data_IF_002830961524
#
_entry.id   IF_002830961524
#
_cell.length_a   1.000
_cell.length_b   1.000
_cell.length_c   1.000
_cell.angle_alpha   90.00
_cell.angle_beta   90.00
_cell.angle_gamma   90.00
#
_symmetry.space_group_name_H-M   'P 1'
#
loop_
_entity.id
_entity.type
_entity.pdbx_description
1 polymer ?
#
# COMPACT_ATOMS: atom_id res chain seq x y z
N UNK A 1 0.75 26.22 -41.01
CA UNK A 1 0.64 27.69 -41.69
C UNK A 1 -0.94 27.57 -43.03
N UNK A 2 -2.15 27.69 -42.13
CA UNK A 2 -2.59 29.13 -42.85
C UNK A 2 -3.36 29.62 -42.30
N UNK A 3 -3.38 31.09 -41.76
CA UNK A 3 -3.97 32.00 -40.96
C UNK A 3 -5.75 32.09 -41.15
N UNK A 4 -6.39 31.90 -40.21
CA UNK A 4 -7.85 32.62 -41.33
C UNK A 4 -8.64 32.81 -39.65
N UNK A 5 -7.96 34.45 -39.91
CA UNK A 5 -9.28 35.63 -39.80
C UNK A 5 -10.74 35.58 -39.75
N UNK A 6 -11.50 35.83 -38.16
CA UNK A 6 -12.45 35.72 -38.88
C UNK A 6 -13.29 37.31 -37.77
N UNK A 7 -13.42 37.90 -37.95
CA UNK A 7 -13.79 38.98 -37.29
C UNK A 7 -15.24 38.61 -36.86
N UNK A 8 -15.28 38.87 -35.58
CA UNK A 8 -17.09 38.96 -35.15
C UNK A 8 -17.43 40.38 -34.73
N UNK A 9 -18.61 40.08 -35.31
CA UNK A 9 -19.84 41.29 -35.31
C UNK A 9 -19.82 41.56 -34.16
N UNK A 10 -19.54 42.98 -33.25
CA UNK A 10 -20.81 43.49 -32.53
C UNK A 10 -22.38 43.81 -32.18
N UNK A 11 -22.73 42.21 -31.72
CA UNK A 11 -24.05 42.77 -31.57
C UNK A 11 -24.60 42.81 -30.20
N UNK A 12 -24.91 44.54 -30.02
CA UNK A 12 -25.44 45.16 -28.76
C UNK A 12 -26.63 43.84 -28.58
N UNK A 13 -27.20 43.30 -27.09
CA UNK A 13 -27.92 42.81 -27.07
C UNK A 13 -28.33 43.09 -25.25
N UNK A 14 -29.55 43.78 -25.38
CA UNK A 14 -30.01 44.09 -24.06
C UNK A 14 -29.39 44.24 -22.37
N UNK A 15 -29.96 45.31 -21.79
CA UNK A 15 -29.75 45.73 -20.03
C UNK A 15 -30.55 44.18 -19.54
N UNK A 16 -29.06 43.60 -19.00
CA UNK A 16 -29.91 42.54 -18.11
C UNK A 16 -30.56 43.11 -16.81
N UNK A 17 -31.82 42.30 -16.53
CA UNK A 17 -32.66 42.77 -15.50
C UNK A 17 -32.03 42.92 -14.49
N UNK A 18 -32.24 43.11 -13.21
CA UNK A 18 -31.78 43.34 -11.94
C UNK A 18 -31.40 42.21 -11.35
N UNK A 19 -30.73 41.72 -11.05
CA UNK A 19 -30.48 40.60 -10.15
C UNK A 19 -31.64 40.43 -9.04
N UNK A 20 -32.51 39.65 -8.92
CA UNK A 20 -33.44 39.86 -7.92
C UNK A 20 -33.06 39.22 -6.57
N UNK A 21 -32.06 39.59 -5.55
CA UNK A 21 -31.60 38.97 -4.46
C UNK A 21 -32.73 38.87 -3.93
N UNK A 22 -32.69 37.13 -4.35
CA UNK A 22 -33.75 36.19 -3.99
C UNK A 22 -33.30 36.27 -2.30
N UNK A 23 -34.16 36.96 -1.26
CA UNK A 23 -33.19 36.41 -0.02
C UNK A 23 -33.37 34.84 0.09
N UNK A 24 -32.85 34.60 1.24
CA UNK A 24 -32.06 33.45 1.40
C UNK A 24 -33.49 32.81 2.37
N UNK A 25 -33.99 31.59 2.38
CA UNK A 25 -35.13 31.41 3.23
C UNK A 25 -34.68 31.69 4.48
N UNK A 26 -35.88 32.18 5.62
CA UNK A 26 -35.36 32.63 6.75
C UNK A 26 -34.96 31.57 7.60
N UNK A 27 -34.22 30.41 7.10
CA UNK A 27 -33.96 29.30 7.89
C UNK A 27 -32.57 29.12 7.79
N UNK A 28 -31.97 30.30 6.87
CA UNK A 28 -30.79 30.05 6.50
C UNK A 28 -29.80 31.21 7.28
N UNK A 29 -30.50 32.21 7.37
CA UNK A 29 -29.97 33.48 7.99
C UNK A 29 -28.92 33.32 9.31
N UNK A 30 -28.73 32.45 10.25
CA UNK A 30 -28.20 32.46 11.60
C UNK A 30 -26.89 31.89 10.51
N UNK A 31 -27.15 31.17 9.67
CA UNK A 31 -25.34 30.46 9.19
C UNK A 31 -24.94 31.22 8.38
N UNK A 32 -25.41 32.51 7.83
CA UNK A 32 -24.89 33.14 6.68
C UNK A 32 -23.93 34.22 7.67
N UNK A 33 -24.71 34.47 9.15
CA UNK A 33 -23.94 35.19 9.79
C UNK A 33 -22.83 35.28 11.13
N UNK A 34 -23.46 33.27 11.14
CA UNK A 34 -22.28 32.65 11.68
C UNK A 34 -20.50 32.48 10.84
N UNK A 35 -21.32 32.28 9.38
CA UNK A 35 -20.26 32.17 8.26
C UNK A 35 -19.52 33.63 8.24
N UNK A 36 -20.41 34.63 8.03
CA UNK A 36 -19.66 36.26 7.95
C UNK A 36 -18.66 36.72 9.18
N UNK A 37 -19.09 35.97 10.37
CA UNK A 37 -18.46 36.63 11.52
C UNK A 37 -17.08 35.42 11.74
N UNK A 38 -17.07 34.66 11.31
CA UNK A 38 -16.04 33.50 11.87
C UNK A 38 -14.94 33.08 10.32
N UNK A 39 -15.13 34.32 9.32
CA UNK A 39 -14.37 34.13 8.01
C UNK A 39 -15.02 32.75 7.61
N UNK A 40 -15.94 32.63 6.79
CA UNK A 40 -16.17 31.27 6.24
C UNK A 40 -17.42 31.82 5.12
N UNK A 41 -16.98 30.94 4.31
CA UNK A 41 -18.23 30.38 2.97
C UNK A 41 -19.02 30.20 3.79
N UNK A 42 -20.39 29.87 2.97
CA UNK A 42 -21.47 29.00 3.41
C UNK A 42 -22.16 28.52 2.26
N UNK A 43 -22.08 26.93 1.67
CA UNK A 43 -22.87 26.50 0.89
C UNK A 43 -24.57 25.99 1.41
N UNK A 44 -25.81 25.80 1.16
CA UNK A 44 -26.64 25.74 1.27
C UNK A 44 -27.40 24.40 0.27
N UNK A 45 -27.42 22.85 0.92
CA UNK A 45 -27.81 21.70 -0.13
C UNK A 45 -29.01 21.22 1.33
N UNK A 46 -29.14 20.12 0.80
CA UNK A 46 -30.58 18.94 1.37
C UNK A 46 -30.40 17.72 0.75
N UNK A 47 -30.93 16.93 1.45
CA UNK A 47 -31.59 15.48 1.42
C UNK A 47 -32.86 15.82 1.51
N UNK A 48 -33.60 14.57 0.20
CA UNK A 48 -35.18 14.43 0.48
C UNK A 48 -35.85 15.65 -0.54
N UNK A 49 -35.41 15.37 -2.12
CA UNK A 49 -36.24 16.66 -3.13
C UNK A 49 -37.61 16.31 -3.29
N UNK A 50 -38.28 17.76 -2.61
CA UNK A 50 -39.57 17.71 -2.94
C UNK A 50 -40.38 17.27 -4.02
N UNK A 51 -41.51 16.80 -3.67
CA UNK A 51 -42.37 16.01 -5.14
C UNK A 51 -42.84 17.25 -6.06
N UNK A 52 -42.91 16.62 -6.90
CA UNK A 52 -43.37 17.79 -8.26
C UNK A 52 -44.54 18.91 -7.67
N UNK A 53 -44.68 20.14 -7.66
CA UNK A 53 -45.40 20.85 -7.56
C UNK A 53 -45.49 21.57 -6.30
N UNK A 54 -43.85 20.89 -5.47
CA UNK A 54 -44.15 21.12 -3.63
C UNK A 54 -42.42 22.02 -3.46
N UNK A 55 -41.63 22.58 -4.77
CA UNK A 55 -40.44 22.96 -4.81
C UNK A 55 -39.90 23.85 -4.31
N UNK A 56 -40.82 24.68 -3.39
CA UNK A 56 -40.98 26.00 -2.74
C UNK A 56 -40.79 25.38 -1.34
N UNK A 57 -40.73 23.96 -0.90
CA UNK A 57 -40.82 23.88 0.35
C UNK A 57 -39.69 23.51 0.97
N UNK A 58 -38.36 23.41 -0.54
CA UNK A 58 -37.46 22.65 -0.15
C UNK A 58 -36.79 21.20 0.41
N UNK A 59 -35.81 20.99 0.47
CA UNK A 59 -35.20 20.26 1.03
C UNK A 59 -35.91 19.35 2.62
N UNK A 60 -35.99 17.96 3.13
CA UNK A 60 -36.81 17.21 3.63
C UNK A 60 -35.30 17.81 5.11
N UNK A 61 -34.40 17.52 4.87
CA UNK A 61 -32.93 17.93 5.53
C UNK A 61 -32.36 18.85 5.04
N UNK A 62 -31.87 19.85 5.69
CA UNK A 62 -31.39 21.21 5.01
C UNK A 62 -29.62 21.01 5.72
N UNK A 63 -28.83 21.33 4.75
CA UNK A 63 -26.93 21.21 5.01
C UNK A 63 -26.42 22.24 4.55
N UNK A 64 -25.76 22.90 5.90
CA UNK A 64 -24.85 24.18 5.59
C UNK A 64 -23.68 23.98 5.33
N UNK A 65 -22.93 23.57 4.27
CA UNK A 65 -21.83 23.62 4.34
C UNK A 65 -20.42 24.76 4.41
N UNK A 66 -19.72 24.77 5.74
CA UNK A 66 -18.91 26.14 5.79
C UNK A 66 -17.72 25.69 5.47
N UNK A 67 -17.12 26.46 4.61
CA UNK A 67 -15.69 26.19 4.14
C UNK A 67 -14.54 27.92 4.82
N UNK A 68 -13.69 27.69 5.08
CA UNK A 68 -12.96 28.62 5.58
C UNK A 68 -12.24 29.30 4.43
N UNK A 69 -12.58 30.42 4.58
CA UNK A 69 -11.24 31.98 4.08
C UNK A 69 -10.53 31.78 4.44
N UNK A 70 -9.50 30.95 3.67
CA UNK A 70 -8.08 31.30 3.91
C UNK A 70 -7.85 32.87 3.47
N UNK A 71 -6.71 33.31 4.22
CA UNK A 71 -6.23 34.76 3.36
C UNK A 71 -5.23 34.02 2.25
N UNK A 72 -5.06 34.66 1.33
CA UNK A 72 -4.34 34.23 -0.26
C UNK A 72 -2.94 34.48 0.38
N UNK A 73 -2.29 35.30 0.79
CA UNK A 73 -1.06 34.98 1.34
C UNK A 73 -1.17 33.78 2.27
N UNK A 74 0.36 32.95 1.51
CA UNK A 74 0.34 31.72 2.93
C UNK A 74 0.14 31.75 4.21
N UNK A 75 -0.01 32.65 5.15
CA UNK A 75 0.52 32.83 6.59
C UNK A 75 -0.51 31.49 7.16
N UNK A 76 -0.14 30.79 7.56
CA UNK A 76 -0.52 30.02 8.91
C UNK A 76 -0.92 30.36 9.96
N UNK A 77 -2.12 30.77 10.15
CA UNK A 77 -3.22 31.09 11.37
C UNK A 77 -2.47 30.28 11.91
N UNK A 78 -1.46 30.70 13.01
CA UNK A 78 -1.55 29.96 14.55
C UNK A 78 -2.78 30.25 15.66
N UNK A 79 -3.16 29.30 15.33
CA UNK A 79 -4.59 29.39 16.41
C UNK A 79 -3.71 28.44 17.49
N UNK A 80 -3.46 29.56 18.17
CA UNK A 80 -2.89 29.02 20.10
C UNK A 80 -3.70 28.15 20.38
N UNK A 81 -3.22 26.89 20.33
CA UNK A 81 -4.37 26.12 20.92
C UNK A 81 -3.88 25.84 22.33
N UNK A 82 -5.07 26.43 23.13
CA UNK A 82 -5.43 26.08 24.41
C UNK A 82 -5.29 24.85 24.96
N UNK A 83 -4.67 23.87 25.18
CA UNK A 83 -4.33 22.31 25.66
C UNK A 83 -5.50 21.87 26.96
N UNK A 84 -6.53 22.51 27.08
CA UNK A 84 -7.76 22.25 27.45
C UNK A 84 -8.86 21.53 27.01
N UNK A 85 -8.98 20.43 27.03
CA UNK A 85 -9.75 18.88 26.69
C UNK A 85 -10.93 19.29 27.39
N UNK A 86 -12.07 19.86 26.93
CA UNK A 86 -13.38 19.50 27.35
C UNK A 86 -13.66 17.91 27.37
N UNK A 87 -12.97 17.70 26.46
CA UNK A 87 -13.68 15.84 26.25
C UNK A 87 -12.78 14.79 26.48
N UNK A 88 -13.18 13.82 26.90
CA UNK A 88 -12.48 12.10 27.79
C UNK A 88 -12.55 11.56 26.56
N UNK A 89 -11.03 11.21 25.73
CA UNK A 89 -11.08 9.77 24.56
C UNK A 89 -11.74 8.31 25.39
N UNK A 90 -12.79 8.01 24.88
CA UNK A 90 -13.11 6.88 24.90
C UNK A 90 -12.59 6.07 24.04
N UNK A 91 -12.29 6.08 23.14
CA UNK A 91 -11.44 4.90 22.66
C UNK A 91 -10.51 6.05 21.31
N UNK A 92 -9.36 5.32 21.20
CA UNK A 92 -8.23 5.67 19.70
C UNK A 92 -7.65 4.56 19.46
N UNK A 93 -7.87 4.30 17.81
CA UNK A 93 -7.29 3.43 17.18
C UNK A 93 -5.90 4.10 16.31
N UNK A 94 -5.27 3.31 16.40
CA UNK A 94 -3.70 3.95 15.51
C UNK A 94 -3.46 2.66 14.71
N UNK A 95 -3.45 3.56 13.29
CA UNK A 95 -3.06 2.39 12.56
C UNK A 95 -1.53 2.36 11.87
N UNK A 96 -1.39 1.07 11.57
CA UNK A 96 0.32 0.86 11.45
C UNK A 96 0.54 1.43 10.07
N UNK A 97 1.52 2.28 9.74
CA UNK A 97 2.13 2.50 8.54
C UNK A 97 3.11 1.85 7.74
N UNK A 98 3.54 1.75 6.54
CA UNK A 98 4.44 1.48 6.01
C UNK A 98 5.65 2.34 5.78
N UNK A 99 5.04 3.76 6.26
CA UNK A 99 6.06 5.11 5.98
C UNK A 99 6.70 4.88 7.66
N UNK A 100 6.25 4.32 8.79
CA UNK A 100 7.14 4.41 9.94
C UNK A 100 8.22 3.01 9.78
N UNK A 101 8.95 3.35 10.29
CA UNK A 101 10.25 2.51 10.09
C UNK A 101 10.42 1.44 10.63
N UNK A 102 9.58 1.19 11.42
CA UNK A 102 9.28 0.37 12.27
C UNK A 102 8.39 -0.74 11.83
N UNK A 103 7.18 -0.53 11.08
CA UNK A 103 6.63 -1.32 11.10
C UNK A 103 7.06 -1.77 9.46
N UNK A 104 7.69 -0.84 8.61
CA UNK A 104 8.34 -0.84 7.48
C UNK A 104 9.67 -2.60 7.63
N UNK A 105 10.37 -2.28 8.49
CA UNK A 105 11.24 -2.98 9.05
C UNK A 105 10.77 -4.65 8.91
N UNK A 106 9.45 -4.71 10.28
CA UNK A 106 9.08 -5.81 10.42
C UNK A 106 8.51 -6.23 9.40
N UNK A 107 7.68 -5.98 8.56
CA UNK A 107 7.38 -6.39 7.09
C UNK A 107 8.23 -7.11 6.07
N UNK A 108 9.18 -5.75 5.90
CA UNK A 108 10.69 -6.76 5.16
C UNK A 108 11.03 -7.90 5.81
N UNK A 109 11.27 -8.34 7.09
CA UNK A 109 11.66 -9.09 7.89
C UNK A 109 11.28 -10.66 7.60
N UNK A 110 9.60 -10.14 7.74
CA UNK A 110 8.69 -11.19 7.94
C UNK A 110 8.87 -12.19 6.10
N UNK A 111 8.69 -11.07 5.34
CA UNK A 111 8.74 -11.47 3.41
C UNK A 111 9.98 -12.61 3.47
N UNK A 112 11.44 -11.74 3.88
CA UNK A 112 12.50 -12.41 3.64
C UNK A 112 12.44 -14.08 4.34
N UNK A 113 12.05 -13.67 5.53
CA UNK A 113 11.94 -15.26 6.41
C UNK A 113 11.01 -16.50 5.15
N UNK A 114 9.90 -15.51 4.85
CA UNK A 114 9.24 -16.14 4.10
C UNK A 114 9.48 -16.82 3.07
N UNK A 115 9.87 -15.93 1.95
CA UNK A 115 10.96 -15.75 0.99
C UNK A 115 11.81 -17.26 1.01
N UNK A 116 12.92 -17.07 2.31
CA UNK A 116 13.63 -17.86 2.65
C UNK A 116 13.59 -19.69 2.61
N UNK A 117 12.31 -19.43 3.91
CA UNK A 117 11.38 -20.40 3.82
C UNK A 117 11.32 -21.44 2.21
N UNK A 118 10.58 -20.53 1.01
CA UNK A 118 9.96 -21.09 0.26
C UNK A 118 11.02 -21.99 -0.51
N UNK A 119 12.28 -21.42 -0.88
CA UNK A 119 13.04 -21.22 -1.11
C UNK A 119 13.86 -22.59 -0.99
N UNK A 120 14.27 -22.76 0.39
CA UNK A 120 14.80 -23.94 1.70
C UNK A 120 13.85 -25.15 0.96
N UNK A 121 12.81 -25.10 0.85
CA UNK A 121 11.29 -25.84 0.80
C UNK A 121 11.78 -26.56 -0.40
N UNK A 122 12.01 -25.51 -1.72
CA UNK A 122 11.86 -26.24 -3.06
C UNK A 122 13.15 -26.65 -3.46
N UNK A 123 14.31 -26.53 -2.74
CA UNK A 123 15.62 -27.22 -2.70
C UNK A 123 15.27 -28.30 -1.99
N UNK A 124 14.94 -28.14 -0.71
CA UNK A 124 15.07 -30.00 -0.22
C UNK A 124 13.63 -30.83 -0.62
N UNK A 125 13.19 -30.30 -1.63
CA UNK A 125 11.99 -31.01 -2.01
C UNK A 125 12.38 -31.52 -3.02
N UNK A 126 12.88 -30.78 -4.20
CA UNK A 126 13.48 -31.76 -5.17
C UNK A 126 14.68 -32.57 -4.99
N UNK A 127 15.48 -32.46 -3.87
CA UNK A 127 16.70 -33.26 -3.44
C UNK A 127 15.66 -35.17 -2.77
N UNK A 128 14.83 -34.96 -2.05
CA UNK A 128 13.83 -36.13 -2.06
C UNK A 128 13.18 -36.12 -2.87
N UNK A 129 13.15 -35.92 -4.04
CA UNK A 129 12.46 -37.05 -5.57
C UNK A 129 13.51 -37.54 -6.28
N UNK A 130 15.24 -37.00 -6.05
CA UNK A 130 16.05 -37.95 -7.21
C UNK A 130 16.60 -39.41 -6.30
N UNK A 131 16.08 -39.19 -4.66
CA UNK A 131 16.16 -40.44 -3.93
C UNK A 131 15.14 -41.29 -3.93
N UNK A 132 13.96 -41.61 -4.81
CA UNK A 132 13.35 -42.46 -4.17
C UNK A 132 12.95 -43.20 -5.94
N UNK A 133 12.97 -44.61 -5.77
CA UNK A 133 12.21 -45.35 -6.24
C UNK A 133 12.12 -46.90 -5.33
N UNK A 134 11.37 -47.73 -5.91
CA UNK A 134 9.47 -47.28 -5.24
C UNK A 134 9.18 -47.80 -3.77
N UNK A 135 8.31 -47.58 -2.72
CA UNK A 135 7.43 -47.94 -2.21
C UNK A 135 6.86 -47.35 -0.98
N UNK A 136 5.46 -47.92 -0.78
CA UNK A 136 4.57 -47.46 -0.14
C UNK A 136 4.26 -46.25 0.76
N UNK A 137 3.39 -45.25 0.02
CA UNK A 137 2.31 -45.34 1.31
C UNK A 137 2.39 -44.61 2.33
N UNK A 138 2.05 -43.00 2.43
CA UNK A 138 1.05 -42.17 2.62
C UNK A 138 1.39 -41.28 2.13
N UNK A 139 0.85 -40.33 1.33
CA UNK A 139 0.64 -39.08 1.14
C UNK A 139 -0.33 -38.28 2.03
N UNK A 140 0.46 -37.78 2.92
CA UNK A 140 -0.19 -36.51 3.93
C UNK A 140 0.05 -35.06 3.07
N UNK A 141 -1.00 -34.93 2.36
CA UNK A 141 -1.01 -34.13 1.24
C UNK A 141 -1.61 -32.64 2.14
N UNK A 142 -0.49 -31.96 2.70
CA UNK A 142 -0.52 -30.71 2.89
C UNK A 142 -1.21 -29.46 1.77
N UNK A 143 -2.47 -28.56 1.75
CA UNK A 143 -3.11 -27.85 1.24
C UNK A 143 -2.56 -26.62 1.43
N UNK A 144 -1.07 -26.54 1.21
CA UNK A 144 -1.18 -25.09 1.00
C UNK A 144 -1.43 -24.95 -0.64
N UNK A 145 -2.33 -23.78 -0.61
CA UNK A 145 -2.45 -22.60 -2.20
C UNK A 145 -1.27 -21.81 -1.98
N UNK A 146 -0.02 -21.81 -2.79
CA UNK A 146 0.73 -20.89 -3.06
C UNK A 146 -0.02 -19.45 -3.64
N UNK A 147 0.58 -18.30 -3.11
CA UNK A 147 -0.14 -17.40 -3.92
C UNK A 147 0.24 -17.46 -5.44
N UNK A 148 -0.41 -17.31 -7.05
CA UNK A 148 -0.38 -17.74 -8.16
C UNK A 148 0.82 -16.92 -8.49
N UNK A 149 1.35 -15.26 -7.39
CA UNK A 149 2.51 -14.91 -8.29
C UNK A 149 3.69 -15.14 -7.79
N UNK A 150 3.68 -16.43 -7.14
CA UNK A 150 5.51 -17.12 -7.42
C UNK A 150 6.12 -17.85 -8.30
N UNK A 151 4.60 -18.69 -9.53
CA UNK A 151 4.86 -19.67 -10.03
C UNK A 151 6.03 -19.08 -11.41
N UNK A 152 6.44 -17.88 -11.32
CA UNK A 152 7.14 -17.60 -12.71
C UNK A 152 9.13 -18.15 -12.37
N UNK A 153 9.37 -18.01 -11.62
CA UNK A 153 10.24 -18.39 -10.98
C UNK A 153 10.95 -20.06 -11.47
N UNK A 154 11.56 -19.80 -12.34
CA UNK A 154 12.05 -21.67 -13.18
C UNK A 154 11.24 -22.16 -13.71
N UNK A 155 10.75 -22.52 -15.13
CA UNK A 155 11.04 -23.52 -16.20
C UNK A 155 11.55 -23.08 -17.40
N UNK A 156 12.58 -24.16 -17.53
CA UNK A 156 13.28 -24.21 -18.93
C UNK A 156 14.31 -23.16 -19.68
N UNK A 157 15.40 -23.25 -18.92
CA UNK A 157 16.53 -23.09 -19.60
C UNK A 157 17.07 -24.26 -20.81
N UNK A 158 17.39 -23.69 -22.01
CA UNK A 158 17.99 -24.31 -22.97
C UNK A 158 19.59 -24.93 -22.91
N UNK A 159 19.93 -26.27 -23.17
CA UNK A 159 21.66 -26.45 -23.17
C UNK A 159 22.73 -25.56 -23.41
N UNK A 160 22.18 -25.03 -24.33
CA UNK A 160 23.22 -23.68 -24.76
C UNK A 160 23.18 -22.49 -24.04
N UNK A 161 22.05 -22.30 -22.93
CA UNK A 161 22.22 -21.34 -21.58
C UNK A 161 23.11 -21.91 -20.64
N UNK A 162 23.25 -23.75 -20.92
CA UNK A 162 24.35 -23.75 -19.69
C UNK A 162 25.44 -23.01 -19.32
N UNK A 163 25.84 -23.19 -20.91
CA UNK A 163 27.54 -22.61 -20.81
C UNK A 163 27.88 -20.92 -20.51
N UNK A 164 26.62 -20.39 -20.82
CA UNK A 164 26.45 -18.85 -20.31
C UNK A 164 26.76 -18.88 -18.65
N UNK A 165 26.15 -19.29 -18.19
CA UNK A 165 26.11 -19.82 -16.35
C UNK A 165 27.45 -19.80 -16.02
N UNK A 166 28.02 -20.47 -16.57
CA UNK A 166 29.77 -20.64 -15.89
C UNK A 166 29.92 -19.54 -15.03
N UNK A 167 29.93 -18.32 -14.86
CA UNK A 167 29.85 -17.04 -14.82
C UNK A 167 28.87 -16.78 -13.45
N UNK A 168 28.13 -17.33 -13.49
CA UNK A 168 26.59 -17.23 -12.59
C UNK A 168 26.15 -18.09 -11.21
N UNK A 169 27.16 -18.54 -10.98
CA UNK A 169 27.18 -19.80 -9.86
C UNK A 169 26.38 -19.20 -8.61
N UNK A 170 27.22 -17.68 -8.82
CA UNK A 170 26.57 -16.90 -7.38
C UNK A 170 25.44 -16.38 -6.87
N UNK A 171 24.60 -17.01 -7.91
CA UNK A 171 22.94 -16.87 -7.36
C UNK A 171 22.50 -17.67 -6.89
N UNK A 172 22.44 -18.63 -7.39
CA UNK A 172 21.43 -20.07 -6.91
C UNK A 172 21.72 -20.67 -5.66
N UNK A 173 20.82 -21.25 -4.69
CA UNK A 173 21.21 -21.23 -3.16
C UNK A 173 21.50 -22.48 -3.55
N UNK A 174 22.37 -22.84 -2.31
CA UNK A 174 23.18 -24.55 -2.43
C UNK A 174 23.13 -24.45 -0.79
N UNK A 175 23.55 -25.82 -0.52
CA UNK A 175 23.47 -26.51 0.97
C UNK A 175 24.77 -26.79 1.13
N UNK A 176 25.42 -26.35 1.71
CA UNK A 176 26.33 -27.29 2.55
C UNK A 176 26.65 -27.30 4.18
N UNK A 177 26.65 -28.56 4.29
CA UNK A 177 26.42 -29.33 5.51
C UNK A 177 24.72 -30.17 5.53
N UNK A 178 24.57 -29.01 6.86
CA UNK A 178 22.80 -28.99 7.11
C UNK A 178 22.65 -27.62 6.87
N UNK A 179 22.84 -26.44 6.16
CA UNK A 179 22.63 -25.31 6.35
C UNK A 179 22.26 -24.70 4.45
N UNK A 180 21.69 -23.74 4.24
CA UNK A 180 20.62 -23.39 3.28
C UNK A 180 21.28 -22.29 3.00
N UNK A 181 21.74 -21.74 2.05
CA UNK A 181 22.50 -20.52 1.78
C UNK A 181 21.67 -19.87 0.57
N UNK A 182 21.32 -18.62 1.12
CA UNK A 182 19.90 -18.24 0.07
C UNK A 182 20.42 -17.29 -0.56
N UNK A 183 21.06 -16.71 -1.61
CA UNK A 183 21.84 -15.21 -1.42
C UNK A 183 20.50 -14.05 -1.84
N UNK A 184 20.84 -13.32 -1.39
CA UNK A 184 20.23 -11.88 -1.10
C UNK A 184 19.75 -11.38 -2.28
N UNK A 185 20.35 -11.28 -3.61
CA UNK A 185 20.43 -11.20 -5.07
C UNK A 185 18.97 -11.49 -5.13
N UNK A 186 18.83 -13.23 -4.84
CA UNK A 186 17.66 -13.98 -4.69
C UNK A 186 16.05 -13.95 -4.37
N UNK A 187 16.86 -13.38 -2.83
CA UNK A 187 15.15 -12.96 -1.76
C UNK A 187 14.86 -11.38 -2.74
N UNK A 188 16.07 -10.72 -3.06
CA UNK A 188 15.53 -9.18 -3.42
C UNK A 188 15.05 -9.28 -4.92
N UNK A 189 14.92 -10.36 -5.73
CA UNK A 189 13.97 -10.70 -6.92
C UNK A 189 12.93 -10.99 -6.24
N UNK A 190 12.60 -11.52 -5.32
CA UNK A 190 10.97 -11.61 -4.77
C UNK A 190 10.05 -10.19 -5.17
N UNK A 191 8.98 -10.42 -5.87
CA UNK A 191 8.92 -8.88 -6.17
C UNK A 191 7.86 -8.14 -4.96
N UNK A 192 7.25 -8.89 -4.01
CA UNK A 192 7.19 -8.27 -2.70
C UNK A 192 8.41 -7.62 -1.63
N UNK A 193 9.22 -8.82 -2.04
CA UNK A 193 10.86 -7.78 -0.60
C UNK A 193 10.90 -6.70 -1.56
N UNK A 194 11.33 -6.55 -3.08
CA UNK A 194 11.39 -6.06 -3.67
C UNK A 194 10.25 -4.38 -3.68
N UNK A 195 9.22 -4.28 -3.90
CA UNK A 195 8.23 -3.83 -4.02
C UNK A 195 8.23 -2.93 -2.37
N UNK A 196 8.59 -3.47 -1.56
CA UNK A 196 8.89 -3.19 0.13
C UNK A 196 10.09 -2.49 0.10
N UNK A 197 11.40 -2.86 -0.12
CA UNK A 197 12.65 -2.18 0.30
C UNK A 197 13.11 -1.04 -0.94
N UNK A 198 12.64 -1.43 -2.19
CA UNK A 198 12.65 -0.45 -3.61
C UNK A 198 14.38 -0.82 -3.55
N UNK A 199 15.13 -0.59 -2.67
CA UNK A 199 16.49 -1.00 -3.00
C UNK A 199 17.40 -2.14 -2.44
N UNK A 200 18.41 -2.64 -3.21
CA UNK A 200 18.87 -4.08 -2.50
C UNK A 200 19.69 -2.84 -1.16
N UNK A 201 20.60 -2.36 -1.15
CA UNK A 201 20.95 -1.47 0.21
C UNK A 201 19.89 -0.90 1.17
N UNK A 202 18.57 -1.14 0.81
CA UNK A 202 17.82 -0.64 1.76
C UNK A 202 17.42 -2.12 2.42
N UNK A 203 17.22 -2.67 1.46
CA UNK A 203 17.14 -4.35 2.00
C UNK A 203 18.07 -4.91 3.08
N UNK A 204 19.56 -4.72 2.65
CA UNK A 204 20.62 -5.54 3.62
C UNK A 204 20.57 -4.35 5.07
N UNK A 205 20.01 -3.07 4.92
CA UNK A 205 19.99 -2.17 5.66
C UNK A 205 18.81 -2.57 6.96
N UNK A 206 17.40 -2.71 6.52
CA UNK A 206 16.39 -3.11 7.00
C UNK A 206 16.61 -4.36 7.54
N UNK A 207 17.17 -5.70 7.41
CA UNK A 207 17.57 -6.91 7.54
C UNK A 207 18.99 -7.76 8.73
N UNK A 208 19.50 -6.47 9.06
CA UNK A 208 21.00 -6.38 9.50
C UNK A 208 19.95 -6.44 10.84
N UNK A 209 20.95 -7.59 11.77
CA UNK A 209 20.83 -8.17 12.74
C UNK A 209 19.30 -8.68 13.19
N UNK A 210 18.66 -8.96 12.05
CA UNK A 210 16.86 -9.46 12.37
C UNK A 210 17.04 -10.74 11.73
N UNK A 211 17.61 -11.61 10.91
CA UNK A 211 17.88 -12.35 9.91
C UNK A 211 19.15 -12.64 10.05
N UNK A 212 19.26 -14.07 9.98
CA UNK A 212 20.55 -14.18 9.77
C UNK A 212 21.27 -14.49 8.40
N UNK A 213 22.58 -13.81 8.42
CA UNK A 213 23.02 -13.67 6.94
C UNK A 213 24.38 -14.25 7.16
N UNK A 214 25.43 -14.65 5.98
CA UNK A 214 27.09 -15.12 6.00
C UNK A 214 27.73 -14.38 6.08
N UNK A 215 29.24 -14.16 6.78
CA UNK A 215 29.54 -13.40 7.39
C UNK A 215 30.05 -12.13 6.73
N UNK A 216 30.02 -12.46 5.13
CA UNK A 216 30.18 -11.32 4.44
C UNK A 216 29.21 -10.33 4.11
N UNK A 217 27.88 -10.95 4.37
CA UNK A 217 25.97 -10.44 4.68
C UNK A 217 25.29 -10.24 2.82
N UNK A 218 26.17 -11.43 2.23
CA UNK A 218 25.36 -11.62 1.11
C UNK A 218 24.67 -12.67 1.13
N UNK A 219 24.59 -13.46 1.76
CA UNK A 219 23.17 -15.06 1.63
C UNK A 219 22.35 -14.86 3.40
N UNK A 220 21.43 -14.81 3.16
CA UNK A 220 20.41 -15.36 3.73
C UNK A 220 20.73 -17.32 4.45
N UNK A 221 20.41 -17.16 5.63
CA UNK A 221 21.11 -18.54 6.34
C UNK A 221 19.88 -19.12 7.04
N UNK A 222 19.35 -20.37 6.81
CA UNK A 222 18.65 -21.44 6.72
C UNK A 222 18.87 -22.91 7.75
N UNK A 223 19.21 -23.28 8.83
CA UNK A 223 19.48 -23.97 9.25
C UNK A 223 18.08 -25.47 8.86
N UNK A 224 18.81 -26.58 8.42
CA UNK A 224 17.91 -28.04 7.96
C UNK A 224 17.56 -28.64 9.75
N UNK A 225 16.45 -28.33 9.67
CA UNK A 225 16.15 -29.03 11.19
C UNK A 225 15.45 -30.27 10.24
N UNK A 226 16.25 -31.63 10.63
CA UNK A 226 15.34 -32.80 10.57
C UNK A 226 14.37 -32.83 11.97
N UNK A 227 13.22 -33.04 11.74
CA UNK A 227 12.23 -33.57 12.67
C UNK A 227 12.46 -35.20 12.75
N UNK A 228 13.36 -35.84 13.69
CA UNK A 228 13.51 -36.30 13.99
C UNK A 228 12.00 -37.14 14.35
N UNK A 229 11.72 -37.97 13.81
CA UNK A 229 10.44 -39.20 13.65
C UNK A 229 11.13 -40.04 15.40
N UNK A 230 10.73 -39.82 16.53
CA UNK A 230 10.78 -40.22 17.50
C UNK A 230 9.97 -41.53 17.53
N UNK A 231 10.39 -42.61 17.32
CA UNK A 231 9.83 -43.69 17.02
C UNK A 231 9.82 -44.26 18.44
N UNK A 232 8.94 -43.99 19.37
CA UNK A 232 8.78 -44.59 20.55
C UNK A 232 8.00 -46.00 20.10
N UNK A 233 8.59 -46.92 20.98
CA UNK A 233 8.71 -48.56 20.87
C UNK A 233 7.62 -49.06 21.17
#
# INVERSE_FOLDING_TARGET
MPLYDRSYSCSKMGESPPIKIIKPPPSNERAIDAATRYDYTVEFTGLGTPPSGSEDVGFCTQIGVFVRKYPKSGETVNSEKHTEHAYKTVFKAVYPSLKDEKYLQNAVVSEVIFGADIIKRRLLGNFKSEVKAPSDGLEMKLKFQPCKYFMRCSKNLSLAETEKLAADRSMEPFIDENTVYIPLAKIFSIPKVNQLCGTFEKLSKLIAGKVALSNDGSAVIVTIEYENEEQEN
#
